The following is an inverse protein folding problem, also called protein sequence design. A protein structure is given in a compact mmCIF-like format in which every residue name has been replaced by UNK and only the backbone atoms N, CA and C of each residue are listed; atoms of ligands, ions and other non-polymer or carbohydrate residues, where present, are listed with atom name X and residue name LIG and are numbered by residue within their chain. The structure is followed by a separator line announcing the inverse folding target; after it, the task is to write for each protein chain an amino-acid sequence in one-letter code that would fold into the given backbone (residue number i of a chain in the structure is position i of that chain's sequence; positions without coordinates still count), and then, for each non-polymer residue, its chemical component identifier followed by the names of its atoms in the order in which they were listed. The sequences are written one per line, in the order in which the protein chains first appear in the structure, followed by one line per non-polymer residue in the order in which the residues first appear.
data_IF_992416413579
#
_entry.id   IF_992416413579
#
_cell.length_a   1.000
_cell.length_b   1.000
_cell.length_c   1.000
_cell.angle_alpha   90.00
_cell.angle_beta   90.00
_cell.angle_gamma   90.00
#
_symmetry.space_group_name_H-M   'P 1'
#
loop_
_entity.id
_entity.type
_entity.pdbx_description
1 polymer ?
#
# COMPACT_ATOMS: atom_id res chain seq x y z
N UNK A 1 6.23 -0.50 9.14
CA UNK A 1 6.28 -0.04 10.67
C UNK A 1 6.05 -1.26 11.53
N UNK A 2 6.86 -1.90 12.01
CA UNK A 2 6.19 -3.18 13.38
C UNK A 2 4.88 -2.80 14.19
N UNK A 3 4.51 -3.12 14.77
CA UNK A 3 2.94 -3.09 15.66
C UNK A 3 3.49 -2.15 16.61
N UNK A 4 4.30 -2.25 17.53
CA UNK A 4 4.64 -1.44 18.40
C UNK A 4 4.51 -0.02 18.04
N UNK A 5 5.36 0.55 17.01
CA UNK A 5 5.49 2.27 16.42
C UNK A 5 4.05 2.42 15.90
N UNK A 6 3.33 1.20 15.37
CA UNK A 6 1.57 1.64 15.05
C UNK A 6 0.61 2.10 16.24
N UNK A 7 0.73 1.19 17.28
CA UNK A 7 -0.09 1.42 18.23
C UNK A 7 0.57 2.77 19.13
N UNK A 8 1.84 3.25 18.96
CA UNK A 8 2.02 4.57 19.47
C UNK A 8 1.60 6.16 18.55
N UNK A 9 1.52 5.80 17.32
CA UNK A 9 1.06 6.84 15.93
C UNK A 9 -0.23 6.30 16.15
N UNK A 10 -1.33 5.38 16.57
CA UNK A 10 -2.46 5.16 16.76
C UNK A 10 -3.09 6.08 17.93
N UNK A 11 -2.24 6.13 19.28
CA UNK A 11 -2.92 6.21 20.50
C UNK A 11 -2.63 7.79 20.55
N UNK A 12 -1.08 8.07 19.92
CA UNK A 12 -1.28 9.98 20.21
C UNK A 12 -1.61 10.48 18.91
N UNK A 13 -2.12 10.02 18.10
CA UNK A 13 -2.45 10.17 16.80
C UNK A 13 -1.24 11.22 16.45
N UNK A 14 -0.06 10.45 16.67
CA UNK A 14 1.18 10.93 15.66
C UNK A 14 1.02 11.20 13.94
N UNK A 15 1.37 11.99 13.30
CA UNK A 15 1.37 11.82 11.77
C UNK A 15 2.41 11.12 11.45
N UNK A 16 2.43 9.95 10.45
CA UNK A 16 3.02 8.95 9.85
C UNK A 16 3.45 9.95 8.65
N UNK A 17 4.81 9.95 8.26
CA UNK A 17 5.46 10.82 6.98
C UNK A 17 6.25 9.40 6.14
N UNK A 18 5.94 8.61 5.46
CA UNK A 18 6.46 7.13 5.10
C UNK A 18 7.15 7.75 3.58
N UNK A 19 8.90 7.74 3.86
CA UNK A 19 9.73 7.97 2.78
C UNK A 19 9.54 7.10 1.53
N UNK A 20 9.53 5.89 2.10
CA UNK A 20 9.67 4.46 0.88
C UNK A 20 8.31 4.02 0.65
N UNK A 21 7.30 5.03 0.43
CA UNK A 21 5.73 4.25 0.33
C UNK A 21 5.42 3.50 -0.50
N UNK A 22 6.25 3.44 -1.57
CA UNK A 22 5.70 2.59 -2.40
C UNK A 22 6.70 1.58 -2.78
N UNK A 23 7.42 1.27 -2.57
CA UNK A 23 9.04 -0.06 -2.28
C UNK A 23 9.38 -0.10 -3.63
N UNK A 24 9.58 1.57 -3.93
CA UNK A 24 10.22 1.76 -5.72
C UNK A 24 8.93 0.66 -6.50
N UNK A 25 7.53 0.41 -6.34
CA UNK A 25 6.40 -0.44 -6.80
C UNK A 25 6.96 -1.84 -6.88
N UNK A 26 7.39 -2.27 -6.24
CA UNK A 26 7.27 -3.70 -5.90
C UNK A 26 6.02 -4.49 -5.97
N UNK A 27 5.14 -4.01 -5.35
CA UNK A 27 3.99 -5.07 -5.86
C UNK A 27 3.09 -5.00 -6.97
N UNK A 28 3.27 -4.20 -8.12
CA UNK A 28 3.41 -3.45 -9.33
C UNK A 28 4.19 -4.17 -10.21
N UNK A 29 5.53 -4.51 -10.06
CA UNK A 29 6.27 -5.23 -10.34
C UNK A 29 6.49 -6.51 -10.43
N UNK A 30 5.77 -7.13 -8.81
CA UNK A 30 5.31 -8.31 -8.66
C UNK A 30 4.35 -8.89 -9.55
N UNK A 31 3.24 -8.10 -9.74
CA UNK A 31 2.12 -8.45 -10.16
C UNK A 31 2.51 -8.61 -12.14
N UNK A 32 3.75 -7.79 -12.55
CA UNK A 32 4.07 -8.13 -13.96
C UNK A 32 5.17 -9.16 -14.43
N UNK A 33 5.65 -9.80 -13.22
CA UNK A 33 6.96 -10.73 -13.59
C UNK A 33 8.02 -9.58 -13.95
N UNK A 34 7.98 -8.83 -13.39
CA UNK A 34 9.19 -7.44 -13.64
C UNK A 34 10.08 -7.08 -12.39
N UNK A 35 9.67 -7.56 -11.45
CA UNK A 35 10.27 -7.18 -10.27
C UNK A 35 11.80 -7.90 -10.46
N UNK A 36 12.62 -6.95 -9.96
CA UNK A 36 14.20 -7.57 -10.04
C UNK A 36 14.38 -7.91 -8.71
N UNK A 37 15.87 -8.47 -8.63
CA UNK A 37 16.49 -9.46 -7.22
C UNK A 37 16.29 -8.73 -6.55
N UNK A 38 17.58 -7.31 -6.70
CA UNK A 38 17.31 -6.19 -5.33
C UNK A 38 15.98 -6.11 -4.49
N UNK A 39 15.11 -5.94 -5.25
CA UNK A 39 13.67 -5.58 -4.64
C UNK A 39 13.40 -6.86 -4.03
N UNK A 40 13.66 -8.23 -4.93
CA UNK A 40 12.85 -8.77 -4.12
C UNK A 40 13.73 -9.46 -2.72
N UNK A 41 15.05 -8.94 -2.65
CA UNK A 41 16.14 -9.65 -1.19
C UNK A 41 15.58 -8.42 -0.18
N UNK A 42 14.76 -7.57 -0.79
CA UNK A 42 14.42 -6.85 0.45
C UNK A 42 12.99 -6.82 0.75
N UNK A 43 12.34 -7.11 -0.10
CA UNK A 43 10.63 -7.07 -0.03
C UNK A 43 10.00 -8.58 -0.13
N UNK A 44 11.00 -9.64 -0.55
CA UNK A 44 10.12 -10.84 -0.79
C UNK A 44 10.62 -11.26 0.39
N UNK A 45 9.43 -11.34 1.32
CA UNK A 45 8.95 -13.03 2.12
C UNK A 45 7.57 -13.43 2.25
N UNK A 46 6.95 -14.33 3.39
CA UNK A 46 5.69 -14.16 3.40
C UNK A 46 4.95 -13.41 3.56
N UNK A 47 4.89 -12.66 4.28
CA UNK A 47 3.60 -11.31 4.87
C UNK A 47 3.45 -10.56 3.60
N UNK A 48 4.47 -10.39 2.81
CA UNK A 48 4.20 -9.15 1.40
C UNK A 48 4.14 -10.28 0.45
N UNK A 49 3.84 -11.31 0.11
CA UNK A 49 3.11 -12.11 -0.87
C UNK A 49 2.06 -12.28 -0.37
N UNK A 50 1.93 -12.34 1.29
CA UNK A 50 0.31 -12.73 1.55
C UNK A 50 -0.68 -11.58 1.09
N UNK A 51 0.20 -10.34 1.57
CA UNK A 51 -0.31 -8.59 1.11
C UNK A 51 -0.86 -8.54 -0.39
N UNK A 52 -0.01 -9.17 -1.00
CA UNK A 52 -0.13 -8.45 -2.29
C UNK A 52 -1.09 -9.79 -3.17
N UNK A 53 -1.03 -11.31 -2.27
CA UNK A 53 -2.34 -12.08 -3.25
C UNK A 53 -3.78 -11.43 -2.62
N UNK A 54 -3.76 -10.45 -1.28
CA UNK A 54 -4.92 -10.11 -0.91
C UNK A 54 -5.70 -8.64 -1.77
N UNK A 55 -3.98 -7.94 -2.25
CA UNK A 55 -4.36 -6.40 -2.78
C UNK A 55 -4.62 -7.07 -4.55
N UNK A 56 -4.60 -8.42 -4.53
CA UNK A 56 -4.68 -8.83 -5.96
C UNK A 56 -6.58 -9.08 -5.75
N UNK A 57 -6.80 -9.55 -5.07
CA UNK A 57 -8.14 -9.89 -4.64
C UNK A 57 -8.93 -8.42 -4.68
N UNK A 58 -8.33 -7.69 -4.35
CA UNK A 58 -9.43 -6.66 -3.79
C UNK A 58 -9.25 -5.76 -4.97
N UNK A 59 -8.25 -5.78 -5.89
CA UNK A 59 -8.02 -5.48 -6.93
C UNK A 59 -9.12 -5.76 -8.19
N UNK A 60 -9.14 -7.11 -8.34
CA UNK A 60 -10.36 -8.11 -9.21
C UNK A 60 -11.68 -7.30 -8.63
N UNK A 61 -11.87 -7.67 -7.00
CA UNK A 61 -13.51 -6.85 -7.29
C UNK A 61 -13.93 -5.41 -7.35
N UNK A 62 -13.01 -4.55 -6.95
CA UNK A 62 -12.84 -2.97 -7.67
C UNK A 62 -12.96 -2.55 -8.41
N UNK A 63 -12.13 -3.21 -9.24
CA UNK A 63 -11.62 -2.37 -10.68
C UNK A 63 -10.10 -1.88 -10.41
N UNK A 64 -10.00 -1.32 -9.33
CA UNK A 64 -8.80 -0.53 -8.54
C UNK A 64 -7.67 -0.73 -9.33
N UNK A 65 -6.48 -0.26 -9.53
CA UNK A 65 -5.00 -0.70 -9.66
C UNK A 65 -4.17 -1.46 -8.70
N UNK A 66 -3.35 -2.13 -8.67
CA UNK A 66 -2.67 -2.72 -7.57
C UNK A 66 -1.86 -1.32 -6.80
N UNK A 67 -1.58 -0.61 -7.64
CA UNK A 67 -1.18 0.72 -7.30
C UNK A 67 -1.90 1.86 -6.84
N UNK A 68 -3.10 1.92 -6.63
CA UNK A 68 -3.99 2.59 -6.27
C UNK A 68 -4.45 2.22 -4.97
N UNK A 69 -5.02 1.05 -4.59
CA UNK A 69 -4.88 0.07 -3.82
C UNK A 69 -3.54 -0.04 -2.82
N UNK A 70 -2.87 0.32 -3.11
CA UNK A 70 -1.33 0.01 -2.31
C UNK A 70 -1.08 1.48 -1.35
N UNK A 71 -1.13 2.47 -2.15
CA UNK A 71 -1.37 3.95 -2.08
C UNK A 71 -2.47 4.27 -0.97
N UNK A 72 -3.66 3.75 -1.65
CA UNK A 72 -4.90 4.21 -0.85
C UNK A 72 -4.82 3.81 0.36
N UNK A 73 -4.67 2.35 0.64
CA UNK A 73 -4.32 1.70 1.83
C UNK A 73 -3.16 2.57 2.89
N UNK A 74 -1.86 3.04 2.47
CA UNK A 74 -1.43 3.92 3.01
C UNK A 74 -2.23 5.25 3.84
N UNK A 75 -3.08 5.73 3.03
CA UNK A 75 -3.72 7.07 3.78
C UNK A 75 -5.47 6.54 4.39
N UNK A 76 -5.46 5.08 4.60
CA UNK A 76 -6.67 4.82 5.13
C UNK A 76 -6.35 4.29 6.62
N UNK A 77 -5.16 4.66 7.22
CA UNK A 77 -4.42 4.52 8.64
C UNK A 77 -5.81 5.37 9.80
N UNK A 78 -6.03 4.37 10.61
CA UNK A 78 -6.45 5.35 11.96
C UNK A 78 -6.06 6.58 12.61
N UNK A 79 -4.72 6.80 11.78
CA UNK A 79 -3.73 8.17 12.11
C UNK A 79 -3.36 9.04 10.90
N UNK A 80 -3.06 9.78 10.88
CA UNK A 80 -3.11 10.95 9.17
C UNK A 80 -0.98 10.21 9.34
N UNK A 81 -1.28 9.72 8.06
CA UNK A 81 -0.28 9.11 6.66
C UNK A 81 -0.14 10.00 5.92
N UNK A 82 0.67 10.46 5.71
CA UNK A 82 1.76 11.26 4.52
C UNK A 82 2.57 10.82 3.59
N UNK A 83 1.98 9.88 2.88
CA UNK A 83 3.49 9.19 2.12
C UNK A 83 3.72 10.28 0.90
N UNK A 84 5.03 10.17 1.02
CA UNK A 84 6.25 10.62 0.00
C UNK A 84 6.13 9.83 -1.35
N UNK A 85 5.53 10.41 -1.86
CA UNK A 85 5.58 9.51 -3.66
C UNK A 85 6.65 10.76 -4.80
N UNK A 86 7.12 9.58 -5.12
CA UNK A 86 7.85 9.81 -6.44
C UNK A 86 7.46 9.72 -8.18
N UNK A 87 7.23 10.54 -8.99
CA UNK A 87 7.32 9.51 -10.60
C UNK A 87 7.91 10.01 -11.18
N UNK A 88 8.17 9.05 -12.49
CA UNK A 88 9.26 9.19 -13.14
C UNK A 88 8.79 9.96 -14.09
N UNK A 89 7.67 10.17 -14.74
CA UNK A 89 7.04 10.24 -16.02
C UNK A 89 5.40 11.46 -15.49
N UNK A 90 5.20 12.51 -16.17
CA UNK A 90 3.94 12.80 -16.05
C UNK A 90 2.59 12.24 -16.37
N UNK A 91 2.37 11.36 -16.61
CA UNK A 91 1.31 10.20 -17.06
C UNK A 91 1.25 9.56 -15.40
N UNK A 92 2.08 9.39 -14.69
CA UNK A 92 1.93 8.98 -13.50
C UNK A 92 1.60 9.99 -12.50
N UNK A 93 2.60 11.00 -12.84
CA UNK A 93 1.53 12.38 -11.85
C UNK A 93 -0.08 12.81 -11.73
N UNK A 94 -0.31 12.61 -13.22
CA UNK A 94 -1.45 12.81 -13.55
C UNK A 94 -2.44 11.93 -12.90
N UNK A 95 -2.31 10.83 -12.91
CA UNK A 95 -3.21 9.38 -12.83
C UNK A 95 -3.45 9.60 -11.12
N UNK A 96 -1.95 9.65 -10.31
CA UNK A 96 -2.01 9.98 -8.84
C UNK A 96 -3.00 11.01 -8.66
N UNK A 97 -2.92 11.93 -9.16
CA UNK A 97 -3.61 13.49 -9.00
C UNK A 97 -4.90 12.94 -9.06
N UNK A 98 -5.48 12.25 -9.94
CA UNK A 98 -7.19 12.16 -10.27
C UNK A 98 -7.36 11.02 -8.85
N UNK A 99 -6.71 9.78 -8.45
CA UNK A 99 -6.65 9.26 -7.07
C UNK A 99 -6.43 9.57 -6.11
N UNK A 100 -5.74 10.81 -5.46
CA UNK A 100 -5.06 11.46 -4.61
C UNK A 100 -6.17 11.66 -3.55
N UNK A 101 -7.64 11.83 -3.31
CA UNK A 101 -8.45 11.16 -2.44
C UNK A 101 -8.91 10.02 -2.12
N UNK A 102 -8.27 8.83 -2.72
CA UNK A 102 -8.68 7.18 -2.80
C UNK A 102 -8.26 7.16 -1.33
N UNK A 103 -9.20 6.54 -0.80
CA UNK A 103 -9.25 5.82 0.55
C UNK A 103 -10.10 4.60 0.40
N UNK A 104 -8.94 3.48 0.99
CA UNK A 104 -10.02 2.12 1.70
C UNK A 104 -11.22 1.86 2.58
N UNK A 105 -11.77 1.15 2.47
CA UNK A 105 -13.16 0.58 3.90
C UNK A 105 -11.77 0.13 4.80
N UNK A 106 -12.45 0.27 6.21
CA UNK A 106 -11.67 -0.64 7.21
C UNK A 106 -11.34 -1.44 7.10
N UNK A 107 -12.22 -2.26 6.78
CA UNK A 107 -12.70 -3.68 6.04
C UNK A 107 -11.29 -4.32 5.30
N UNK A 108 -11.32 -3.49 3.94
CA UNK A 108 -10.11 -3.97 3.21
C UNK A 108 -9.59 -3.48 3.46
N UNK A 109 -8.78 -2.40 4.34
CA UNK A 109 -7.19 -2.37 5.44
C UNK A 109 -7.25 -3.44 6.33
N UNK A 110 -8.30 -3.96 7.08
CA UNK A 110 -8.00 -5.28 7.93
C UNK A 110 -7.64 -6.59 7.16
N UNK A 111 -8.45 -6.59 5.83
CA UNK A 111 -8.33 -8.01 4.95
C UNK A 111 -6.82 -8.16 4.78
N UNK A 112 -6.59 -6.80 3.94
CA UNK A 112 -5.33 -6.40 3.43
C UNK A 112 -3.97 -7.17 4.53
N UNK A 113 -3.84 -6.23 5.52
CA UNK A 113 -2.97 -6.75 6.48
C UNK A 113 -3.29 -7.78 7.61
N UNK A 114 -4.46 -8.85 7.09
CA UNK A 114 -4.44 -10.25 7.36
C UNK A 114 -5.37 -10.30 9.04
N UNK A 115 -5.69 -9.59 9.11
CA UNK A 115 -6.67 -8.84 10.25
C UNK A 115 -8.09 -9.66 10.06
N UNK A 116 -8.47 -9.48 8.96
CA UNK A 116 -10.28 -10.10 8.42
C UNK A 116 -9.81 -11.04 7.53
N UNK A 117 -10.52 -12.17 7.04
CA UNK A 117 -10.91 -12.68 5.56
C UNK A 117 -12.29 -12.44 4.69
N UNK A 118 -12.41 -11.21 5.04
CA UNK A 118 -13.73 -10.70 3.92
C UNK A 118 -13.48 -8.88 4.52
N UNK A 119 -13.65 -8.37 3.28
CA UNK A 119 -13.81 -7.42 3.20
C UNK A 119 -14.92 -6.28 2.03
#
# INVERSE_FOLDING_TARGET
MDDEMFRFHDQVKLTAVPFTSQASGYFTKLATGNVRNGLMNIYGNIENQERFERIQECSRETGLSIHDISLAYLKSQSFPTVPIIGFKNKNQLTHNLEKMDLTLSKAMVEYIRGQNNLF
#
